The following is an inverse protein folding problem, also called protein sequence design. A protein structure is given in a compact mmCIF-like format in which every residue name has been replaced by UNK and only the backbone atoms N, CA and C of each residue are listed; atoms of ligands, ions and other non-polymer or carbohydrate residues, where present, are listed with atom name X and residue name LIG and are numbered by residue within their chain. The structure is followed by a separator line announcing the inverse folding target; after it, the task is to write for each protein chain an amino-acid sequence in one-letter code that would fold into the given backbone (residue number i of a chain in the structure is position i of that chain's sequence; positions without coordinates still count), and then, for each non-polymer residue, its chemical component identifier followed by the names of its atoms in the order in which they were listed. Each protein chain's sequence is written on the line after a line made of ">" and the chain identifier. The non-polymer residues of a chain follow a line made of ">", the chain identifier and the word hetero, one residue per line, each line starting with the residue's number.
data_IF_038408634725
#
_entry.id   IF_038408634725
#
_cell.length_a   1.000
_cell.length_b   1.000
_cell.length_c   1.000
_cell.angle_alpha   90.00
_cell.angle_beta   90.00
_cell.angle_gamma   90.00
#
_symmetry.space_group_name_H-M   'P 1'
#
loop_
_entity.id
_entity.type
_entity.pdbx_description
1 polymer ?
#
# COMPACT_ATOMS: atom_id res chain seq x y z
N UNK A 1 -22.57 15.19 0.68
CA UNK A 1 -22.43 15.20 2.33
C UNK A 1 -20.79 16.00 2.32
N UNK A 2 -20.61 16.25 3.31
CA UNK A 2 -19.25 17.50 3.59
C UNK A 2 -18.41 16.42 3.85
N UNK A 3 -17.26 16.33 3.23
CA UNK A 3 -16.00 15.31 3.57
C UNK A 3 -15.65 14.76 5.02
N UNK A 4 -15.81 16.05 5.78
CA UNK A 4 -15.74 15.78 7.38
C UNK A 4 -16.47 14.63 8.07
N UNK A 5 -18.06 14.95 7.44
CA UNK A 5 -19.16 13.78 7.86
C UNK A 5 -18.59 12.42 7.88
N UNK A 6 -18.04 12.36 6.22
CA UNK A 6 -17.63 11.24 6.00
C UNK A 6 -16.27 10.44 6.60
N UNK A 7 -15.31 11.16 7.18
CA UNK A 7 -14.30 10.94 7.41
C UNK A 7 -14.96 10.24 9.10
N UNK A 8 -15.62 11.42 9.89
CA UNK A 8 -16.07 10.94 10.93
C UNK A 8 -16.99 9.73 11.08
N UNK A 9 -17.66 9.40 10.01
CA UNK A 9 -18.30 7.68 10.11
C UNK A 9 -17.41 6.56 9.89
N UNK A 10 -16.14 6.79 9.43
CA UNK A 10 -15.19 6.20 9.98
C UNK A 10 -14.10 5.86 10.96
N UNK A 11 -14.28 6.79 11.62
CA UNK A 11 -13.61 6.68 13.23
C UNK A 11 -13.82 5.42 13.49
N UNK A 12 -12.48 5.20 14.41
CA UNK A 12 -12.63 3.57 15.14
C UNK A 12 -12.44 2.70 14.72
N UNK A 13 -11.70 2.48 12.72
CA UNK A 13 -11.57 1.80 12.21
C UNK A 13 -9.94 2.16 11.75
N UNK A 14 -8.98 2.87 12.58
CA UNK A 14 -8.20 3.06 11.80
C UNK A 14 -6.86 1.53 11.96
N UNK A 15 -7.25 0.96 13.12
CA UNK A 15 -6.40 -0.27 12.93
C UNK A 15 -6.98 -1.34 11.31
N UNK A 16 -7.90 -1.20 10.84
CA UNK A 16 -8.20 -2.00 9.65
C UNK A 16 -7.39 -1.57 8.20
N UNK A 17 -7.05 -0.06 8.70
CA UNK A 17 -6.22 0.47 7.81
C UNK A 17 -5.08 0.70 8.18
N UNK A 18 -4.58 0.62 8.95
CA UNK A 18 -3.02 0.29 9.31
C UNK A 18 -2.82 -1.10 8.66
N UNK A 19 -3.94 -2.69 9.12
CA UNK A 19 -3.44 -3.48 8.25
C UNK A 19 -3.49 -3.80 7.04
N UNK A 20 -4.54 -2.68 6.33
CA UNK A 20 -4.22 -2.80 4.52
C UNK A 20 -3.27 -2.21 4.39
N UNK A 21 -2.44 -1.02 5.19
CA UNK A 21 -1.23 -0.87 4.78
C UNK A 21 0.01 -1.48 5.02
N UNK A 22 -0.11 -2.18 6.10
CA UNK A 22 1.26 -3.45 6.01
C UNK A 22 0.84 -4.36 4.97
N UNK A 23 -0.05 -5.14 4.62
CA UNK A 23 -0.41 -5.70 3.67
C UNK A 23 0.44 -5.23 2.55
N UNK A 24 -0.36 -4.33 2.02
CA UNK A 24 0.13 -3.11 0.67
C UNK A 24 1.60 -3.31 0.94
N UNK A 25 2.27 -2.84 1.76
CA UNK A 25 3.56 -2.52 2.20
C UNK A 25 4.65 -3.72 1.94
N UNK A 26 3.63 -5.14 2.42
CA UNK A 26 4.39 -6.80 2.22
C UNK A 26 4.21 -6.88 0.47
N UNK A 27 3.37 -6.63 0.19
CA UNK A 27 2.86 -6.76 -1.36
C UNK A 27 4.34 -5.78 -1.85
N UNK A 28 4.33 -4.61 -1.40
CA UNK A 28 5.37 -3.42 -2.91
C UNK A 28 6.68 -4.35 -2.51
N UNK A 29 7.20 -4.91 -0.77
CA UNK A 29 8.29 -5.24 -0.63
C UNK A 29 8.46 -6.85 -1.37
N UNK A 30 7.28 -7.52 -1.66
CA UNK A 30 7.72 -8.95 -2.35
C UNK A 30 7.96 -8.65 -3.89
N UNK A 31 7.06 -7.86 -4.63
CA UNK A 31 7.33 -7.70 -5.48
C UNK A 31 8.34 -7.10 -6.21
N UNK A 32 9.54 -6.10 -5.22
CA UNK A 32 10.46 -5.24 -5.41
C UNK A 32 11.49 -6.48 -5.64
N UNK A 33 11.65 -7.40 -4.23
CA UNK A 33 12.35 -8.43 -4.09
C UNK A 33 12.18 -9.52 -5.16
N UNK A 34 11.43 -9.81 -5.81
CA UNK A 34 11.31 -10.12 -6.71
C UNK A 34 11.75 -9.93 -8.39
N UNK A 35 11.79 -8.50 -8.32
CA UNK A 35 12.21 -7.81 -9.39
C UNK A 35 13.89 -7.67 -9.29
N UNK A 36 14.70 -7.09 -7.98
CA UNK A 36 15.96 -7.87 -7.94
C UNK A 36 16.16 -8.99 -7.85
N UNK A 37 15.30 -9.86 -7.40
CA UNK A 37 16.02 -11.37 -7.48
C UNK A 37 16.32 -11.94 -9.27
N UNK A 38 15.33 -11.59 -9.79
CA UNK A 38 14.94 -11.87 -11.35
C UNK A 38 16.49 -11.20 -12.08
N UNK A 39 16.47 -9.76 -11.80
CA UNK A 39 18.12 -9.20 -12.36
C UNK A 39 19.24 -9.50 -11.60
N UNK A 40 19.60 -9.82 -10.56
CA UNK A 40 20.35 -10.56 -9.98
C UNK A 40 20.88 -11.65 -10.14
N UNK A 41 19.61 -12.64 -10.27
CA UNK A 41 19.97 -14.60 -10.27
C UNK A 41 19.48 -14.99 -11.32
N UNK A 42 18.41 -14.26 -12.42
CA UNK A 42 18.00 -15.52 -13.33
C UNK A 42 19.13 -14.28 -14.81
N UNK A 43 19.25 -15.35 -15.47
CA UNK A 43 20.30 -14.85 -16.75
C UNK A 43 19.43 -14.26 -17.76
N UNK A 44 19.81 -13.02 -18.49
CA UNK A 44 19.04 -12.51 -19.62
C UNK A 44 18.06 -13.25 -20.66
N UNK A 45 17.04 -13.46 -20.22
CA UNK A 45 16.46 -14.27 -20.80
C UNK A 45 14.59 -13.66 -20.42
N UNK A 46 13.91 -14.58 -21.60
CA UNK A 46 12.12 -14.16 -21.38
C UNK A 46 11.55 -15.04 -20.04
N UNK A 47 12.15 -15.33 -19.19
CA UNK A 47 12.03 -15.96 -17.98
C UNK A 47 12.29 -14.80 -17.19
N UNK A 48 13.21 -14.19 -17.02
CA UNK A 48 14.14 -13.02 -16.47
C UNK A 48 12.85 -11.80 -16.30
N UNK A 49 12.44 -11.21 -17.64
CA UNK A 49 11.47 -10.40 -18.00
C UNK A 49 10.05 -10.52 -17.21
N UNK A 50 9.43 -11.78 -17.91
CA UNK A 50 8.35 -12.21 -16.80
C UNK A 50 8.07 -12.50 -15.57
N UNK A 51 9.43 -12.73 -14.96
CA UNK A 51 9.29 -12.68 -13.76
C UNK A 51 9.29 -11.02 -12.98
N UNK A 52 10.10 -10.37 -13.81
CA UNK A 52 10.15 -8.51 -13.65
C UNK A 52 8.88 -8.04 -13.08
N UNK A 53 8.15 -8.63 -14.34
CA UNK A 53 6.69 -8.17 -15.19
C UNK A 53 5.87 -8.55 -13.98
N UNK A 54 6.06 -10.00 -13.15
CA UNK A 54 5.12 -9.99 -12.14
C UNK A 54 5.47 -9.22 -10.78
N UNK A 55 6.91 -9.17 -10.43
CA UNK A 55 7.77 -8.81 -9.88
C UNK A 55 6.77 -7.27 -9.73
N UNK A 56 7.32 -6.36 -10.61
CA UNK A 56 6.31 -5.43 -10.81
C UNK A 56 5.19 -4.83 -10.92
N UNK A 57 4.33 -5.41 -11.62
CA UNK A 57 2.98 -5.38 -11.31
C UNK A 57 2.32 -6.05 -9.61
N UNK A 58 2.94 -6.86 -9.15
CA UNK A 58 2.77 -6.82 -7.83
C UNK A 58 3.10 -5.96 -6.48
N UNK A 59 4.02 -5.42 -7.12
CA UNK A 59 5.16 -4.09 -6.07
C UNK A 59 3.47 -2.70 -5.89
N UNK A 60 3.68 -2.53 -7.62
CA UNK A 60 2.82 -1.65 -7.87
C UNK A 60 1.16 -1.41 -7.09
N UNK A 61 0.65 -2.72 -7.25
CA UNK A 61 -0.49 -3.14 -6.74
C UNK A 61 -0.58 -3.08 -4.87
N UNK A 62 1.07 -3.42 -4.47
CA UNK A 62 0.90 -3.20 -2.93
C UNK A 62 1.15 -1.86 -2.75
N UNK A 63 2.10 -1.17 -3.86
CA UNK A 63 2.32 0.34 -3.41
C UNK A 63 1.19 1.58 -3.13
N UNK A 64 -0.07 0.82 -4.38
CA UNK A 64 -1.57 1.49 -4.73
C UNK A 64 -2.31 1.22 -3.15
N UNK A 65 -2.25 0.40 -2.89
CA UNK A 65 -2.96 -0.51 -1.48
C UNK A 65 -2.81 0.35 -0.50
N UNK A 66 -1.21 0.38 -0.01
CA UNK A 66 -0.52 0.91 0.81
C UNK A 66 -0.60 2.61 0.72
N UNK A 67 -0.87 3.14 0.24
CA UNK A 67 -0.63 4.99 -0.15
C UNK A 67 -1.96 4.76 0.04
N UNK A 68 -3.11 4.30 -0.40
CA UNK A 68 -4.37 4.49 -0.11
C UNK A 68 -5.07 4.52 1.08
N UNK A 69 -4.10 3.28 1.78
CA UNK A 69 -4.99 3.07 3.31
C UNK A 69 -4.00 4.12 4.36
N UNK A 70 -2.92 4.44 3.84
CA UNK A 70 -2.05 5.48 4.73
C UNK A 70 -2.22 6.79 4.68
N UNK A 71 -2.80 7.16 3.31
CA UNK A 71 -3.88 8.25 3.04
C UNK A 71 -5.07 8.33 3.73
N UNK A 72 -5.52 7.44 3.82
CA UNK A 72 -7.07 7.29 4.97
C UNK A 72 -6.81 7.00 6.41
N UNK A 73 -5.55 7.04 6.74
CA UNK A 73 -5.16 6.80 8.28
C UNK A 73 -5.16 8.27 8.33
N UNK A 74 -4.09 8.95 7.70
CA UNK A 74 -3.83 10.14 7.78
C UNK A 74 -4.82 11.27 7.63
N UNK A 75 -5.74 10.96 6.98
CA UNK A 75 -7.00 12.09 7.07
C UNK A 75 -7.78 11.44 8.67
N UNK A 76 -8.15 10.51 9.19
CA UNK A 76 -8.36 9.82 10.64
C UNK A 76 -7.87 11.02 11.57
N UNK A 77 -6.40 10.84 11.49
CA UNK A 77 -5.69 11.55 12.56
C UNK A 77 -6.05 12.85 12.62
N UNK A 78 -6.06 13.45 11.34
CA UNK A 78 -5.54 14.92 11.56
C UNK A 78 -7.33 15.35 12.00
N UNK A 79 -8.67 14.73 11.15
CA UNK A 79 -9.88 15.28 11.33
C UNK A 79 -9.97 14.69 13.03
N UNK A 80 -9.73 13.74 13.62
CA UNK A 80 -9.74 13.32 15.12
C UNK A 80 -9.25 14.32 15.85
N UNK A 81 -7.90 14.74 15.85
CA UNK A 81 -7.37 16.22 16.43
C UNK A 81 -8.24 17.29 16.68
N UNK A 82 -8.95 17.57 15.55
CA UNK A 82 -10.05 18.97 15.74
C UNK A 82 -11.23 18.79 16.51
N UNK A 83 -11.13 17.74 16.92
CA UNK A 83 -12.70 17.23 17.57
C UNK A 83 -12.17 17.92 19.42
N UNK A 84 -10.67 17.78 19.44
CA UNK A 84 -10.07 17.92 20.79
C UNK A 84 -9.92 19.64 21.37
N UNK A 85 -10.36 20.06 20.34
CA UNK A 85 -10.17 21.82 20.30
C UNK A 85 -11.59 22.34 19.98
#
# INVERSE_FOLDING_TARGET
>A
MPLKEWISSKQGKERRYLTRFSIGATLFFAGSGAMLFADNRISPSLTQEVVTLIGMTTAASGALISLSAYIMLTLLRLFSDTRND
#
